data_IF_802878693670
#
_entry.id   IF_802878693670
#
_cell.length_a   1.000
_cell.length_b   1.000
_cell.length_c   1.000
_cell.angle_alpha   90.00
_cell.angle_beta   90.00
_cell.angle_gamma   90.00
#
_symmetry.space_group_name_H-M   'P 1'
#
loop_
_entity.id
_entity.type
_entity.pdbx_description
1 polymer ?
#
# COMPACT_ATOMS: atom_id res chain seq x y z
N UNK A 1 -5.97 7.60 -5.58
CA UNK A 1 -5.45 6.34 -4.19
C UNK A 1 -6.57 5.59 -3.95
N UNK A 2 -5.53 3.59 -4.01
CA UNK A 2 -6.99 2.96 -3.93
C UNK A 2 -7.51 2.94 -2.84
N UNK A 3 -8.85 2.05 -2.57
CA UNK A 3 -9.40 1.94 -1.04
C UNK A 3 -9.25 0.91 -0.33
N UNK A 4 -9.55 0.97 0.76
CA UNK A 4 -9.37 -0.30 1.38
C UNK A 4 -10.09 -1.54 0.70
N UNK A 5 -11.57 -1.31 0.27
CA UNK A 5 -12.06 -2.59 -0.05
C UNK A 5 -11.52 -2.90 -1.22
N UNK A 6 -10.14 -1.91 -2.05
CA UNK A 6 -10.34 -2.75 -3.13
C UNK A 6 -8.86 -3.49 -3.28
N UNK A 7 -8.57 -3.99 -1.87
CA UNK A 7 -6.86 -4.09 -2.36
C UNK A 7 -7.29 -5.92 -1.61
N UNK A 8 -6.35 -6.66 -2.53
CA UNK A 8 -6.68 -8.32 -2.43
C UNK A 8 -6.32 -8.73 -1.13
N UNK A 9 -6.84 -9.75 -0.62
CA UNK A 9 -6.04 -10.44 0.40
C UNK A 9 -4.99 -10.31 0.82
N UNK A 10 -3.78 -10.93 0.06
CA UNK A 10 -2.68 -10.39 0.10
C UNK A 10 -2.02 -8.84 0.47
N UNK A 11 -2.95 -7.72 -0.79
CA UNK A 11 -2.85 -6.82 0.10
C UNK A 11 -3.23 -6.29 1.13
N UNK A 12 -4.38 -6.62 1.62
CA UNK A 12 -4.81 -6.09 3.17
C UNK A 12 -3.95 -6.79 4.26
N UNK A 13 -3.10 -8.06 3.85
CA UNK A 13 -2.16 -7.97 5.24
C UNK A 13 -1.10 -7.26 4.94
N UNK A 14 -0.63 -6.65 3.78
CA UNK A 14 0.75 -6.39 3.93
C UNK A 14 0.02 -4.97 4.33
N UNK A 15 -0.81 -4.14 4.17
CA UNK A 15 -1.33 -3.10 4.89
C UNK A 15 -1.80 -3.11 6.07
N UNK A 16 -2.21 -3.99 6.81
CA UNK A 16 -1.90 -3.98 8.25
C UNK A 16 -1.04 -4.50 8.69
N UNK A 17 -0.12 -5.15 8.44
CA UNK A 17 1.37 -5.18 8.65
C UNK A 17 1.89 -3.58 8.46
N UNK A 18 2.24 -3.13 7.86
CA UNK A 18 2.52 -1.94 7.30
C UNK A 18 2.25 -0.69 8.43
N UNK A 19 0.69 -0.61 8.59
CA UNK A 19 -0.08 0.56 9.17
C UNK A 19 0.73 0.26 10.87
N UNK A 20 0.50 -1.15 11.21
CA UNK A 20 1.03 -1.22 12.72
C UNK A 20 2.38 -0.68 12.72
N UNK A 21 3.38 -0.98 11.71
CA UNK A 21 4.93 -0.95 12.07
C UNK A 21 5.00 0.65 11.97
N UNK A 22 4.60 1.31 11.24
CA UNK A 22 4.28 2.73 11.05
C UNK A 22 3.77 3.37 12.30
N UNK A 23 2.84 2.91 12.95
CA UNK A 23 2.15 3.28 13.62
C UNK A 23 3.47 3.11 15.28
N UNK A 24 3.59 2.28 15.05
CA UNK A 24 4.62 1.69 16.59
C UNK A 24 5.85 2.30 16.12
N UNK A 25 6.38 2.26 15.33
CA UNK A 25 7.93 2.96 14.98
C UNK A 25 7.58 4.83 14.82
N UNK A 26 6.64 5.18 14.12
CA UNK A 26 6.90 6.60 14.14
C UNK A 26 6.06 7.35 14.91
N UNK A 27 5.31 6.39 15.46
CA UNK A 27 4.43 7.28 16.82
C UNK A 27 3.33 7.82 16.20
N UNK A 28 2.82 7.98 14.92
CA UNK A 28 1.69 8.43 14.50
C UNK A 28 0.60 7.97 14.35
N UNK A 29 -0.15 9.20 14.21
CA UNK A 29 -1.87 8.20 14.74
C UNK A 29 -2.09 6.98 13.51
N UNK A 30 -3.11 6.19 14.23
CA UNK A 30 -3.89 5.25 13.14
C UNK A 30 -3.96 5.48 11.69
N UNK A 31 -4.79 6.83 11.98
CA UNK A 31 -5.76 7.19 10.87
C UNK A 31 -4.18 8.01 9.58
N UNK A 32 -3.55 8.24 10.08
CA UNK A 32 -2.33 8.89 9.19
C UNK A 32 -0.88 7.23 9.25
N UNK A 33 -1.16 6.32 9.68
CA UNK A 33 -0.59 5.07 9.23
C UNK A 33 -1.43 4.81 8.55
N UNK A 34 -2.78 4.13 8.61
CA UNK A 34 -3.15 3.70 7.48
C UNK A 34 -3.20 4.25 5.74
N UNK A 35 -3.00 5.61 6.00
CA UNK A 35 -3.30 5.99 4.73
C UNK A 35 -1.10 6.05 4.01
N UNK A 36 -0.11 5.82 5.13
CA UNK A 36 1.11 5.83 4.61
C UNK A 36 0.83 4.29 4.43
N UNK A 37 0.10 3.61 5.06
CA UNK A 37 0.18 1.87 4.34
C UNK A 37 -0.49 2.28 3.15
N UNK A 38 -1.26 2.64 2.74
CA UNK A 38 -2.04 2.36 1.43
C UNK A 38 -1.43 3.01 0.13
N UNK A 39 -0.49 4.03 0.66
CA UNK A 39 0.20 4.64 -0.06
C UNK A 39 1.51 3.74 -0.95
N UNK A 40 2.16 2.99 -0.02
CA UNK A 40 2.74 1.78 -0.08
C UNK A 40 2.48 0.98 -0.61
N UNK A 41 1.38 0.51 -0.13
CA UNK A 41 0.86 -0.55 -1.62
C UNK A 41 0.23 -0.08 -3.15
N UNK A 42 -0.07 1.15 -3.00
CA UNK A 42 -0.68 1.68 -4.08
C UNK A 42 0.87 1.90 -4.92
N UNK A 43 1.92 1.97 -4.46
CA UNK A 43 3.45 2.03 -5.18
C UNK A 43 3.70 0.91 -5.45
N UNK A 44 3.60 -0.08 -4.93
CA UNK A 44 3.79 -1.79 -5.03
C UNK A 44 3.03 -2.14 -6.40
N UNK A 45 1.96 -1.68 -6.89
CA UNK A 45 1.18 -1.83 -7.94
C UNK A 45 1.51 -1.17 -8.84
N UNK A 46 1.73 -1.89 -10.20
CA UNK A 46 2.31 -1.28 -11.71
C UNK A 46 0.90 -0.39 -11.94
N UNK A 47 1.86 0.83 -12.38
CA UNK A 47 0.48 1.93 -12.39
C UNK A 47 -0.55 1.27 -13.75
N UNK A 48 -0.11 0.66 -14.45
CA UNK A 48 -0.80 0.37 -15.93
C UNK A 48 -0.32 -0.61 -16.27
N UNK A 49 -1.11 -1.82 -16.75
CA UNK A 49 -0.45 -3.03 -17.11
C UNK A 49 0.38 -2.76 -18.15
N UNK A 50 -0.51 -1.84 -19.27
CA UNK A 50 0.38 -2.17 -20.20
C UNK A 50 1.97 -0.93 -20.28
N UNK A 51 2.01 -0.79 -18.97
CA UNK A 51 3.11 0.03 -19.07
C UNK A 51 4.07 -0.62 -18.58
N UNK A 52 4.20 -1.70 -17.88
CA UNK A 52 4.57 -2.79 -17.18
C UNK A 52 5.38 -3.05 -18.33
N UNK A 53 5.03 -3.51 -19.17
CA UNK A 53 5.45 -4.20 -20.12
C UNK A 53 6.96 -3.61 -20.91
N UNK A 54 6.32 -2.32 -20.85
CA UNK A 54 7.57 -1.59 -21.14
C UNK A 54 8.62 -1.89 -20.56
N UNK A 55 8.69 -1.95 -19.88
CA UNK A 55 10.01 -1.94 -19.23
C UNK A 55 10.62 -2.86 -19.33
N UNK A 56 9.85 -3.96 -19.58
CA UNK A 56 10.80 -4.96 -20.04
C UNK A 56 11.72 -4.63 -21.00
N UNK A 57 11.65 -4.23 -21.12
CA UNK A 57 12.11 -4.12 -22.37
C UNK A 57 12.90 -3.91 -21.81
#
# INVERSE_FOLDING_TARGET
>A
MIKINELTADEFFLYEERAAKIEHEGKLTREIAERLALEEIEKRRPPNPQRGDKEGD
#
